data_IF_345182293586
#
_entry.id   IF_345182293586
#
_cell.length_a   1.000
_cell.length_b   1.000
_cell.length_c   1.000
_cell.angle_alpha   90.00
_cell.angle_beta   90.00
_cell.angle_gamma   90.00
#
_symmetry.space_group_name_H-M   'P 1'
#
loop_
_entity.id
_entity.type
_entity.pdbx_description
1 polymer ?
#
# COMPACT_ATOMS: atom_id res chain seq x y z
N UNK A 1 -21.04 11.63 -8.69
CA UNK A 1 -21.46 10.79 -8.20
C UNK A 1 -20.28 9.86 -7.84
N UNK A 2 -19.52 9.15 -7.33
CA UNK A 2 -19.47 9.70 -5.79
C UNK A 2 -17.96 9.33 -5.11
N UNK A 3 -16.89 9.57 -4.60
CA UNK A 3 -17.57 10.48 -3.24
C UNK A 3 -16.07 11.03 -2.40
N UNK A 4 -15.99 12.27 -1.77
CA UNK A 4 -14.83 12.34 -1.11
C UNK A 4 -13.89 11.69 -0.65
N UNK A 5 -13.06 11.86 -0.77
CA UNK A 5 -11.41 11.71 0.18
C UNK A 5 -10.35 12.52 0.71
N UNK A 6 -10.98 13.97 0.76
CA UNK A 6 -10.17 15.16 0.96
C UNK A 6 -9.46 14.01 2.42
N UNK A 7 -8.60 13.49 2.18
CA UNK A 7 -8.24 14.13 4.05
C UNK A 7 -6.40 13.96 3.64
N UNK A 8 -5.46 14.99 3.91
CA UNK A 8 -4.07 15.21 3.60
C UNK A 8 -3.49 13.99 4.54
N UNK A 9 -2.27 13.78 4.01
CA UNK A 9 -1.23 12.65 4.27
C UNK A 9 -1.42 12.71 6.15
N UNK A 10 -2.06 12.36 6.81
CA UNK A 10 -1.28 12.18 8.14
C UNK A 10 -0.27 11.58 8.21
N UNK A 11 0.83 12.75 8.57
CA UNK A 11 2.04 12.79 8.87
C UNK A 11 2.10 12.07 9.91
N UNK A 12 1.33 11.36 10.89
CA UNK A 12 1.54 10.39 12.29
C UNK A 12 2.48 9.07 11.85
N UNK A 13 4.26 9.09 12.83
CA UNK A 13 4.08 7.95 12.50
C UNK A 13 3.27 6.66 13.14
N UNK A 14 2.68 5.96 12.18
CA UNK A 14 2.11 5.43 12.76
C UNK A 14 2.59 4.06 12.77
N UNK A 15 2.89 2.98 13.68
CA UNK A 15 3.77 2.29 14.28
C UNK A 15 3.42 1.12 13.28
N UNK A 16 4.51 0.31 12.66
CA UNK A 16 4.74 -0.40 11.84
C UNK A 16 4.28 -1.71 11.96
N UNK A 17 2.73 -1.97 11.96
CA UNK A 17 1.92 -3.17 12.22
C UNK A 17 0.57 -3.34 11.58
N UNK A 18 0.26 -2.24 10.70
CA UNK A 18 -1.18 -2.30 10.21
C UNK A 18 -1.51 -3.42 9.14
N UNK A 19 -2.79 -3.95 9.57
CA UNK A 19 -3.00 -5.37 8.73
C UNK A 19 -3.00 -4.90 7.60
N UNK A 20 -3.41 -4.05 6.81
CA UNK A 20 -3.86 -3.84 5.51
C UNK A 20 -2.09 -3.50 4.66
N UNK A 21 -1.01 -3.24 5.37
CA UNK A 21 0.43 -2.91 4.83
C UNK A 21 0.71 -5.10 4.91
N UNK A 22 0.08 -5.02 5.22
CA UNK A 22 0.72 -7.02 5.37
C UNK A 22 -0.11 -7.44 4.50
N UNK A 23 -1.43 -7.49 4.00
CA UNK A 23 -2.40 -7.47 3.03
C UNK A 23 -1.63 -6.95 1.98
N UNK A 24 -0.73 -6.21 1.89
CA UNK A 24 -0.42 -5.16 0.69
C UNK A 24 0.98 -6.07 -0.06
N UNK A 25 1.72 -6.53 1.36
CA UNK A 25 3.17 -7.52 1.12
C UNK A 25 2.86 -8.43 0.93
N UNK A 26 1.82 -9.54 1.66
CA UNK A 26 1.26 -11.10 1.27
C UNK A 26 0.38 -10.89 -0.59
N UNK A 27 -0.19 -9.67 -0.97
CA UNK A 27 -0.99 -9.40 -2.65
C UNK A 27 0.47 -9.78 -3.21
N UNK A 28 1.38 -8.88 -3.23
CA UNK A 28 2.72 -8.53 -3.71
C UNK A 28 3.63 -9.89 -4.18
N UNK A 29 3.69 -10.43 -2.61
CA UNK A 29 4.87 -12.16 -2.69
C UNK A 29 3.62 -13.30 -3.31
N UNK A 30 2.58 -12.80 -3.23
CA UNK A 30 1.28 -14.00 -4.37
C UNK A 30 1.54 -13.59 -5.89
N UNK A 31 1.70 -12.37 -5.94
CA UNK A 31 1.78 -12.28 -7.48
C UNK A 31 2.43 -10.95 -7.64
N UNK A 32 3.70 -11.12 -8.16
CA UNK A 32 4.37 -9.71 -8.20
C UNK A 32 4.10 -9.16 -9.67
N UNK A 33 3.34 -9.57 -10.65
CA UNK A 33 2.67 -9.06 -11.69
C UNK A 33 1.41 -8.15 -10.85
N UNK A 34 0.90 -7.90 -9.49
CA UNK A 34 -0.05 -7.46 -9.59
C UNK A 34 -0.06 -6.05 -9.53
N UNK A 35 -0.83 -5.61 -9.71
CA UNK A 35 -0.81 -3.97 -10.31
C UNK A 35 -1.24 -3.21 -9.47
N UNK A 36 -0.99 -1.30 -9.07
CA UNK A 36 -1.51 -0.59 -7.83
C UNK A 36 -2.99 -0.68 -8.10
N UNK A 37 -3.53 -1.00 -8.65
CA UNK A 37 -5.33 -0.89 -8.97
C UNK A 37 -5.62 -1.90 -8.48
N UNK A 38 -5.12 -3.50 -8.80
CA UNK A 38 -5.60 -5.01 -8.12
C UNK A 38 -5.21 -4.51 -6.84
N UNK A 39 -4.10 -4.21 -6.38
CA UNK A 39 -4.04 -4.15 -4.47
C UNK A 39 -4.72 -3.41 -4.09
N UNK A 40 -5.49 -2.35 -4.91
CA UNK A 40 -6.27 -0.98 -4.03
C UNK A 40 -7.45 -2.05 -3.95
N UNK A 41 -7.75 -2.33 -4.68
CA UNK A 41 -9.60 -2.75 -4.65
C UNK A 41 -9.57 -4.27 -4.05
N UNK A 42 -8.34 -4.80 -3.52
CA UNK A 42 -8.04 -6.03 -2.56
C UNK A 42 -8.15 -5.59 -1.12
N UNK A 43 -7.39 -4.44 -1.08
CA UNK A 43 -7.47 -3.56 0.51
C UNK A 43 -8.06 -2.84 0.57
N UNK A 44 -9.25 -2.89 0.21
CA UNK A 44 -10.31 -1.49 0.02
C UNK A 44 -9.14 0.15 0.12
N UNK A 45 -8.55 0.38 -0.80
CA UNK A 45 -7.73 1.07 -0.97
C UNK A 45 -7.74 2.15 -1.72
N UNK A 46 -7.26 3.39 -2.40
CA UNK A 46 -7.21 3.94 -3.51
C UNK A 46 -5.72 3.93 -3.61
N UNK A 47 -5.78 3.80 -5.32
CA UNK A 47 -4.14 3.75 -5.79
C UNK A 47 -3.18 4.37 -5.33
N UNK A 48 -3.36 5.67 -4.91
CA UNK A 48 -2.50 6.61 -4.25
C UNK A 48 -2.19 6.44 -2.84
N UNK A 49 -3.20 5.93 -2.05
CA UNK A 49 -3.12 5.22 -0.60
C UNK A 49 -2.08 4.23 -1.10
N UNK A 50 -2.32 3.11 -1.62
CA UNK A 50 -1.42 2.08 -1.92
C UNK A 50 -0.46 2.16 -2.36
N UNK A 51 -0.10 3.44 -3.19
CA UNK A 51 1.54 3.71 -3.68
C UNK A 51 2.26 4.47 -2.06
N UNK A 52 1.65 5.24 -1.57
CA UNK A 52 2.44 5.99 -0.52
C UNK A 52 2.57 5.08 0.48
N UNK A 53 1.71 3.58 0.77
CA UNK A 53 1.87 2.17 1.63
C UNK A 53 3.00 1.77 1.41
N UNK A 54 3.16 1.36 0.03
CA UNK A 54 4.64 0.98 -0.76
C UNK A 54 5.60 1.64 -0.66
N UNK A 55 6.06 3.23 -0.78
CA UNK A 55 6.71 3.85 -0.63
C UNK A 55 7.14 3.79 1.14
N UNK A 56 6.33 3.79 2.19
CA UNK A 56 6.64 3.63 3.40
C UNK A 56 7.28 2.28 4.02
N UNK A 57 6.95 1.55 3.22
CA UNK A 57 7.60 0.23 3.70
C UNK A 57 8.78 -0.09 2.72
N UNK A 58 8.80 0.29 1.56
CA UNK A 58 10.19 0.04 0.95
C UNK A 58 11.06 1.18 1.74
N UNK A 59 11.10 2.22 2.19
CA UNK A 59 11.76 3.85 3.11
C UNK A 59 12.20 2.57 4.41
N UNK A 60 11.59 1.60 4.92
CA UNK A 60 11.56 1.17 6.36
C UNK A 60 12.10 -0.30 5.85
N UNK A 61 12.84 -0.71 4.68
CA UNK A 61 13.24 -1.82 4.86
C UNK A 61 12.26 -2.87 4.69
N UNK A 62 10.87 -3.05 4.76
CA UNK A 62 9.77 -4.32 4.51
C UNK A 62 9.82 -5.30 3.13
N UNK A 63 10.23 -3.89 2.05
CA UNK A 63 10.24 -4.58 0.99
C UNK A 63 11.37 -3.80 0.04
N UNK A 64 12.43 -4.91 -0.05
CA UNK A 64 13.82 -4.66 -0.93
C UNK A 64 14.26 -4.74 -2.32
N UNK A 65 13.10 -5.13 -3.03
CA UNK A 65 13.22 -5.17 -4.19
C UNK A 65 11.68 -5.73 -4.77
N UNK A 66 11.18 -4.92 -6.31
CA UNK A 66 10.52 -5.78 -7.22
C UNK A 66 11.35 -6.50 -8.09
N UNK A 67 12.00 -7.58 -7.77
CA UNK A 67 12.92 -8.26 -8.57
C UNK A 67 11.73 -8.95 -9.80
N UNK A 68 11.92 -8.15 -11.53
CA UNK A 68 11.71 -9.22 -12.44
C UNK A 68 13.22 -9.66 -12.37
#
# INVERSE_FOLDING_TARGET
>A
MADAATSAPDDSPVPVEDATDLEIVRAVLADGRVTLAQLGERVGLSVSAVQSRLRKLETRGGITGYRA
#
